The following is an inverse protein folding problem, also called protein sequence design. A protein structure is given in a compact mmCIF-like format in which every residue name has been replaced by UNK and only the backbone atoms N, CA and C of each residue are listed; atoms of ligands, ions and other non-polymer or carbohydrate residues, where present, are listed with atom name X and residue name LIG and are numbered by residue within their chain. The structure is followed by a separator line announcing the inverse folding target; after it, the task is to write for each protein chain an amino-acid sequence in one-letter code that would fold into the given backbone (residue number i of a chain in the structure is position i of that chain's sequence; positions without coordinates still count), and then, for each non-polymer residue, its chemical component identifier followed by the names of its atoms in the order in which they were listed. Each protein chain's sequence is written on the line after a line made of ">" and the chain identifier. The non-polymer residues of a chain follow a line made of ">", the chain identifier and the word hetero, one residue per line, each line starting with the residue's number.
data_IF_800834818838
#
_entry.id   IF_800834818838
#
_cell.length_a   1.000
_cell.length_b   1.000
_cell.length_c   1.000
_cell.angle_alpha   90.00
_cell.angle_beta   90.00
_cell.angle_gamma   90.00
#
_symmetry.space_group_name_H-M   'P 1'
#
loop_
_entity.id
_entity.type
_entity.pdbx_description
1 polymer ?
#
# COMPACT_ATOMS: atom_id res chain seq x y z
N UNK A 1 4.15 4.61 9.62
CA UNK A 1 4.84 6.24 9.50
C UNK A 1 4.95 5.98 8.13
N UNK A 2 5.15 6.67 6.73
CA UNK A 2 5.15 6.94 5.77
C UNK A 2 7.26 6.59 5.25
N UNK A 3 7.68 6.44 4.43
CA UNK A 3 9.16 6.85 3.96
C UNK A 3 9.60 7.63 4.74
N UNK A 4 8.61 9.00 4.17
CA UNK A 4 9.43 10.13 3.94
C UNK A 4 9.54 10.62 5.73
N UNK A 5 8.68 10.14 6.27
CA UNK A 5 8.67 10.58 7.96
C UNK A 5 9.80 9.69 8.48
N UNK A 6 9.76 8.40 7.93
CA UNK A 6 11.33 7.67 8.56
C UNK A 6 12.55 8.74 8.12
N UNK A 7 12.85 8.77 6.94
CA UNK A 7 14.10 9.73 6.78
C UNK A 7 13.82 11.09 7.30
N UNK A 8 12.89 11.76 7.22
CA UNK A 8 13.02 13.00 7.81
C UNK A 8 13.64 12.84 9.64
N UNK A 9 12.53 11.87 10.21
CA UNK A 9 13.36 11.32 12.01
C UNK A 9 14.95 10.97 11.77
N UNK A 10 15.16 10.36 10.80
CA UNK A 10 16.49 9.97 10.62
C UNK A 10 17.86 11.58 10.73
N UNK A 11 16.76 11.92 9.71
CA UNK A 11 18.01 13.78 9.27
C UNK A 11 17.62 14.45 10.73
N UNK A 12 16.69 14.66 11.42
CA UNK A 12 16.23 15.18 12.24
C UNK A 12 17.38 14.76 13.60
N UNK A 13 17.49 13.80 13.91
CA UNK A 13 18.43 13.38 14.65
C UNK A 13 19.92 13.44 14.21
N UNK A 14 20.25 13.31 12.89
CA UNK A 14 21.85 13.33 12.09
C UNK A 14 21.80 15.46 12.99
N UNK A 15 20.82 16.10 12.40
CA UNK A 15 21.01 17.50 12.72
C UNK A 15 20.99 18.02 14.12
N UNK A 16 20.32 17.40 14.85
CA UNK A 16 20.13 17.40 16.63
C UNK A 16 21.74 17.50 17.00
N UNK A 17 22.54 16.26 16.79
CA UNK A 17 23.95 16.04 17.36
C UNK A 17 24.71 16.97 15.97
N UNK A 18 25.23 17.74 15.48
CA UNK A 18 25.50 18.60 14.77
C UNK A 18 25.55 19.95 15.11
N UNK A 19 24.81 20.47 15.38
CA UNK A 19 24.35 21.68 16.04
C UNK A 19 25.04 22.22 16.84
N UNK A 20 25.02 21.12 18.23
CA UNK A 20 25.64 21.40 19.50
C UNK A 20 27.17 21.03 18.85
N UNK A 21 27.65 20.15 18.43
CA UNK A 21 29.04 20.06 18.12
C UNK A 21 29.81 21.51 17.32
N UNK A 22 28.71 21.90 16.60
CA UNK A 22 29.37 22.90 15.73
C UNK A 22 29.46 24.10 16.52
N UNK A 23 28.20 24.29 17.21
CA UNK A 23 28.15 25.68 18.46
C UNK A 23 29.30 25.76 19.28
N UNK A 24 29.60 24.36 19.82
CA UNK A 24 30.88 24.58 20.76
C UNK A 24 32.34 24.73 20.12
N UNK A 25 32.62 24.50 18.71
CA UNK A 25 33.85 24.51 17.76
C UNK A 25 33.35 26.16 17.63
N UNK A 26 32.61 26.70 17.45
CA UNK A 26 32.80 28.51 17.16
C UNK A 26 32.44 29.16 17.98
N UNK A 27 32.66 29.10 19.19
CA UNK A 27 32.67 29.51 20.83
C UNK A 27 34.21 29.54 20.89
N UNK A 28 34.83 28.36 20.71
CA UNK A 28 36.13 28.05 21.16
C UNK A 28 37.10 29.16 20.17
N UNK A 29 36.52 29.16 18.71
CA UNK A 29 37.48 29.57 17.47
C UNK A 29 37.06 31.18 18.37
N UNK A 30 35.95 31.85 18.33
CA UNK A 30 36.09 33.22 18.54
C UNK A 30 36.44 33.77 19.75
N UNK A 31 36.51 32.83 21.18
CA UNK A 31 37.25 33.18 22.45
C UNK A 31 39.11 32.82 21.97
N UNK A 32 39.66 32.06 21.13
CA UNK A 32 40.64 32.07 21.03
C UNK A 32 41.34 33.35 20.10
N UNK A 33 39.98 33.93 19.41
CA UNK A 33 40.75 35.04 17.85
C UNK A 33 40.87 36.63 19.42
N UNK A 34 40.01 36.45 20.00
CA UNK A 34 39.43 37.91 21.04
C UNK A 34 41.16 37.87 21.80
N UNK A 35 41.07 36.57 22.79
CA UNK A 35 42.15 36.29 23.77
C UNK A 35 43.53 36.79 22.60
N UNK A 36 44.09 36.25 21.59
CA UNK A 36 45.25 36.81 21.02
C UNK A 36 44.88 38.33 20.27
N UNK A 37 43.92 38.65 19.87
CA UNK A 37 43.96 39.96 20.16
C UNK A 37 44.30 40.93 21.17
N UNK A 38 43.71 40.98 21.87
CA UNK A 38 44.28 41.45 23.19
C UNK A 38 45.50 41.09 23.80
N UNK A 39 45.72 40.17 23.80
CA UNK A 39 47.45 40.15 23.87
C UNK A 39 48.55 41.25 23.01
N UNK A 40 48.21 40.79 21.85
CA UNK A 40 48.87 41.64 21.00
C UNK A 40 48.70 43.04 20.88
N UNK A 41 47.43 43.26 21.14
CA UNK A 41 47.50 44.94 21.66
C UNK A 41 48.39 45.35 23.29
N UNK A 42 48.31 44.35 23.98
CA UNK A 42 49.00 44.71 25.23
C UNK A 42 50.17 44.47 25.10
N UNK A 43 50.93 43.63 24.04
CA UNK A 43 52.63 43.87 23.58
C UNK A 43 52.88 44.97 22.90
N UNK A 44 52.10 45.58 22.21
CA UNK A 44 52.51 47.03 21.53
C UNK A 44 52.67 48.11 22.98
N UNK A 45 51.76 48.03 23.87
CA UNK A 45 51.50 48.83 24.80
C UNK A 45 53.02 48.93 25.62
N UNK A 46 53.29 47.69 26.05
CA UNK A 46 54.64 47.48 25.91
C UNK A 46 55.85 48.20 25.62
N UNK A 47 56.06 48.12 24.55
CA UNK A 47 56.92 48.16 23.94
C UNK A 47 56.82 50.00 23.59
N UNK A 48 55.86 50.37 23.05
CA UNK A 48 56.04 52.16 23.53
C UNK A 48 55.98 52.62 24.63
N UNK A 49 55.64 52.13 25.99
CA UNK A 49 56.06 53.08 26.90
C UNK A 49 57.62 52.39 27.30
N UNK A 50 57.96 51.44 27.18
CA UNK A 50 59.69 51.21 27.03
C UNK A 50 60.14 52.21 25.77
N UNK A 51 60.04 52.60 24.96
CA UNK A 51 60.13 53.61 24.05
C UNK A 51 60.30 55.24 24.72
N UNK A 52 58.77 55.35 25.65
CA UNK A 52 58.61 56.77 26.06
C UNK A 52 59.55 57.00 27.20
N UNK A 53 60.06 55.42 28.03
CA UNK A 53 61.21 55.49 29.32
C UNK A 53 62.34 55.84 28.34
N UNK A 54 63.09 55.29 27.18
CA UNK A 54 64.01 55.86 26.26
C UNK A 54 64.16 57.07 25.79
N UNK A 55 63.09 57.75 25.48
CA UNK A 55 63.17 59.34 25.29
C UNK A 55 63.20 60.04 26.72
N UNK A 56 63.34 59.38 27.71
CA UNK A 56 63.17 60.26 29.33
C UNK A 56 61.81 60.96 29.50
N UNK A 57 60.35 60.55 28.77
CA UNK A 57 59.70 60.86 29.25
C UNK A 57 58.61 60.23 30.19
N UNK A 58 58.05 60.31 30.99
CA UNK A 58 57.74 59.50 32.44
C UNK A 58 55.99 59.48 31.68
N UNK A 59 56.06 57.58 31.99
CA UNK A 59 54.69 56.84 31.59
C UNK A 59 53.65 57.38 31.91
N UNK A 60 52.34 57.69 31.07
CA UNK A 60 51.20 57.56 32.23
C UNK A 60 50.41 56.34 32.87
N UNK A 61 49.46 56.53 33.77
CA UNK A 61 49.36 55.51 34.55
C UNK A 61 48.24 54.78 33.12
N UNK A 62 48.30 55.82 32.10
CA UNK A 62 47.65 54.95 30.89
C UNK A 62 47.95 55.12 29.81
N UNK A 63 48.34 54.10 29.07
CA UNK A 63 48.59 54.16 27.49
C UNK A 63 47.48 53.84 26.79
N UNK A 64 47.51 54.47 25.90
CA UNK A 64 46.46 53.41 24.90
C UNK A 64 45.21 52.85 25.18
N UNK A 65 44.68 53.53 26.70
CA UNK A 65 43.79 53.33 27.07
C UNK A 65 43.67 51.86 28.06
N UNK A 66 45.05 51.24 28.03
CA UNK A 66 45.81 50.13 29.08
C UNK A 66 45.78 50.55 30.43
N UNK A 67 45.74 49.71 31.19
CA UNK A 67 46.32 50.48 32.65
C UNK A 67 48.14 50.14 32.35
N UNK A 68 48.71 50.63 32.74
CA UNK A 68 50.65 50.26 33.09
C UNK A 68 50.94 50.44 34.53
N UNK A 69 51.92 49.85 34.51
CA UNK A 69 52.95 49.62 35.50
C UNK A 69 54.12 49.56 35.35
N UNK A 70 55.05 50.01 35.85
CA UNK A 70 56.79 49.52 35.42
C UNK A 70 57.38 49.90 36.56
N UNK A 71 58.02 48.92 37.03
CA UNK A 71 58.99 48.85 38.18
C UNK A 71 60.61 48.80 37.09
N UNK A 72 61.59 49.51 38.02
CA UNK A 72 63.12 48.39 38.39
C UNK A 72 63.08 47.50 38.85
N UNK A 73 63.80 46.54 37.94
CA UNK A 73 64.17 45.48 38.31
C UNK A 73 65.85 45.13 37.94
N UNK A 74 66.27 44.14 38.68
CA UNK A 74 67.93 44.16 39.16
C UNK A 74 68.07 42.70 38.16
N UNK A 75 66.93 41.75 37.74
CA UNK A 75 66.71 40.62 36.99
C UNK A 75 66.81 40.69 35.59
N UNK A 76 68.02 40.41 34.97
CA UNK A 76 68.57 40.37 33.30
C UNK A 76 67.38 38.98 32.57
N UNK A 77 66.29 39.97 31.85
CA UNK A 77 65.83 38.55 31.31
C UNK A 77 66.08 38.89 29.59
N UNK A 78 66.05 37.98 28.92
CA UNK A 78 66.15 38.01 27.34
C UNK A 78 65.45 39.01 26.61
N UNK A 79 65.79 40.12 25.69
CA UNK A 79 64.87 40.66 24.77
C UNK A 79 63.67 39.80 23.99
N UNK A 80 62.65 40.31 24.22
CA UNK A 80 61.07 39.47 24.40
C UNK A 80 60.81 38.56 25.10
N UNK A 81 61.07 38.38 26.32
CA UNK A 81 60.53 37.67 27.06
C UNK A 81 59.46 37.48 27.55
N UNK A 82 57.76 37.75 27.03
CA UNK A 82 56.37 37.99 27.50
C UNK A 82 55.83 37.08 28.62
N UNK A 83 55.77 37.31 29.86
CA UNK A 83 54.47 36.41 30.49
C UNK A 83 53.43 36.92 30.55
N UNK A 84 52.47 36.24 30.10
CA UNK A 84 51.15 36.12 30.16
C UNK A 84 50.29 36.01 31.11
N UNK A 85 49.39 36.42 32.08
CA UNK A 85 48.85 36.09 32.79
C UNK A 85 47.32 36.47 32.80
N UNK A 86 46.26 35.09 33.17
CA UNK A 86 45.00 35.68 32.93
C UNK A 86 44.36 35.56 34.38
N UNK A 87 43.74 36.45 34.75
CA UNK A 87 42.80 36.65 35.94
C UNK A 87 41.67 36.84 35.92
N UNK A 88 40.54 36.35 36.81
CA UNK A 88 39.47 36.13 36.84
C UNK A 88 39.25 37.52 37.48
N UNK A 89 38.51 38.49 37.42
CA UNK A 89 38.34 39.96 37.77
C UNK A 89 36.77 39.70 38.31
N UNK A 90 36.46 39.18 39.75
CA UNK A 90 35.18 38.86 39.97
C UNK A 90 34.45 40.35 41.08
N UNK A 91 35.14 41.08 41.44
CA UNK A 91 34.82 41.95 42.23
C UNK A 91 35.86 43.17 41.76
N UNK A 92 35.34 44.43 40.92
CA UNK A 92 36.03 45.63 40.82
C UNK A 92 35.40 47.02 41.30
N UNK A 93 35.15 47.50 42.21
CA UNK A 93 34.09 48.22 42.47
C UNK A 93 33.85 49.49 41.51
N UNK A 94 34.42 49.68 40.66
CA UNK A 94 34.52 51.00 39.55
C UNK A 94 34.08 50.00 38.12
N UNK A 95 33.87 48.65 38.26
CA UNK A 95 33.19 48.36 36.59
C UNK A 95 32.45 47.44 37.36
N UNK A 96 31.04 47.56 36.98
CA UNK A 96 30.10 46.49 37.27
C UNK A 96 29.41 45.71 36.28
N UNK A 97 30.70 44.92 35.78
CA UNK A 97 30.59 43.90 34.62
C UNK A 97 32.26 42.48 35.48
N UNK A 98 31.70 41.29 34.79
CA UNK A 98 32.21 40.22 35.18
C UNK A 98 33.99 40.35 34.58
N UNK A 99 34.26 41.37 34.14
CA UNK A 99 35.86 41.19 33.23
C UNK A 99 36.63 39.92 33.28
N UNK A 100 37.10 39.35 33.00
CA UNK A 100 38.53 38.45 32.44
C UNK A 100 39.35 39.58 32.38
N UNK A 101 40.81 39.91 33.18
CA UNK A 101 41.79 40.41 32.98
C UNK A 101 42.71 39.99 32.53
N UNK A 102 43.12 40.08 30.98
CA UNK A 102 44.78 39.95 30.55
C UNK A 102 45.47 41.20 31.14
N UNK A 103 46.92 40.25 31.65
CA UNK A 103 48.07 41.07 31.78
C UNK A 103 48.82 40.42 31.19
N UNK A 104 49.54 41.69 30.65
CA UNK A 104 50.94 40.87 29.90
C UNK A 104 51.96 42.02 30.35
N UNK A 105 53.13 40.98 31.15
CA UNK A 105 54.36 41.41 31.28
C UNK A 105 55.49 41.46 30.50
N UNK A 106 56.46 42.03 29.95
CA UNK A 106 57.38 42.46 29.40
C UNK A 106 58.39 42.77 30.02
N UNK A 107 60.25 42.53 29.93
CA UNK A 107 61.10 42.99 30.17
C UNK A 107 62.27 43.88 29.10
N UNK A 108 62.03 44.84 29.29
CA UNK A 108 63.22 45.66 28.44
C UNK A 108 64.69 46.16 28.57
N UNK A 109 65.46 46.15 28.12
CA UNK A 109 66.90 46.97 28.68
C UNK A 109 66.64 48.45 28.56
N UNK A 110 66.70 49.34 28.83
CA UNK A 110 66.73 50.59 28.78
C UNK A 110 68.07 51.30 29.61
N UNK A 111 69.24 52.13 28.52
CA UNK A 111 70.46 52.39 29.48
C UNK A 111 71.10 51.69 30.70
N UNK A 112 71.18 50.61 29.83
CA UNK A 112 72.16 49.65 31.31
C UNK A 112 71.12 49.26 32.13
N UNK A 113 69.61 49.76 32.51
CA UNK A 113 68.86 49.46 33.21
C UNK A 113 67.51 48.50 32.97
N UNK A 114 67.30 47.47 33.62
CA UNK A 114 66.58 46.68 33.57
C UNK A 114 64.63 47.15 33.91
N UNK A 115 63.93 47.40 33.23
CA UNK A 115 62.57 48.08 33.11
C UNK A 115 61.57 46.50 33.09
N UNK A 116 60.65 46.30 34.43
CA UNK A 116 59.25 45.60 34.10
C UNK A 116 58.62 45.73 33.92
N UNK A 117 57.82 46.20 32.69
CA UNK A 117 56.37 46.84 31.75
C UNK A 117 54.89 45.63 32.52
N UNK A 118 54.45 46.30 32.85
CA UNK A 118 52.79 45.25 32.96
C UNK A 118 52.06 46.39 32.46
N UNK A 119 51.40 45.60 31.36
CA UNK A 119 50.05 45.92 30.88
C UNK A 119 48.87 44.95 31.37
N UNK A 120 47.50 45.78 31.09
CA UNK A 120 46.38 45.26 31.65
C UNK A 120 44.99 45.69 30.68
N UNK A 121 44.12 44.47 30.44
CA UNK A 121 43.25 44.98 29.64
C UNK A 121 42.15 44.34 30.26
N UNK A 122 40.94 44.39 30.21
CA UNK A 122 39.58 44.25 30.61
C UNK A 122 38.90 43.88 29.14
N UNK A 123 38.82 42.29 29.48
CA UNK A 123 38.05 41.63 28.31
C UNK A 123 36.78 41.51 29.12
N UNK A 124 35.50 42.00 28.19
CA UNK A 124 34.50 41.74 28.58
C UNK A 124 33.80 39.65 28.54
N UNK A 125 33.35 39.64 29.74
CA UNK A 125 33.06 38.16 30.13
C UNK A 125 32.02 37.60 29.00
N UNK A 126 32.70 36.14 28.79
CA UNK A 126 31.72 35.23 27.59
C UNK A 126 30.33 35.58 27.87
N UNK A 127 29.66 35.96 29.07
CA UNK A 127 28.13 35.31 29.02
C UNK A 127 27.60 36.67 27.72
N UNK A 128 27.99 37.82 27.61
CA UNK A 128 27.12 38.46 26.81
C UNK A 128 27.25 37.61 25.04
N UNK A 129 28.64 37.41 24.67
CA UNK A 129 28.58 36.10 23.69
C UNK A 129 28.17 34.98 23.77
N UNK A 130 27.33 34.07 25.22
CA UNK A 130 26.73 33.65 24.89
C UNK A 130 25.82 33.83 24.94
N UNK A 131 24.86 35.01 25.23
CA UNK A 131 23.72 35.24 24.86
C UNK A 131 23.63 35.38 23.18
N UNK A 132 24.86 36.28 23.15
CA UNK A 132 24.23 36.30 21.32
C UNK A 132 24.30 34.91 20.37
N UNK A 133 24.98 33.97 20.76
CA UNK A 133 25.13 32.86 20.33
C UNK A 133 24.28 32.01 20.92
N UNK A 134 23.73 31.97 21.98
CA UNK A 134 22.66 31.44 22.13
C UNK A 134 20.90 31.44 21.29
N UNK A 135 20.97 32.69 20.84
CA UNK A 135 20.07 33.44 19.74
C UNK A 135 20.19 33.24 18.87
N UNK A 136 21.50 33.00 18.26
CA UNK A 136 22.25 32.68 16.92
C UNK A 136 21.99 30.97 16.76
N UNK A 137 21.59 30.39 17.66
CA UNK A 137 21.58 29.36 17.66
C UNK A 137 20.10 28.14 17.57
N UNK A 138 18.87 29.32 18.74
CA UNK A 138 18.33 29.23 18.17
C UNK A 138 17.38 29.52 17.09
N UNK A 139 17.86 30.62 16.29
CA UNK A 139 17.56 30.61 14.96
C UNK A 139 17.97 30.09 13.95
N UNK A 140 18.80 29.47 14.04
CA UNK A 140 19.89 28.72 13.29
C UNK A 140 18.98 26.82 13.14
N UNK A 141 18.48 26.81 14.52
CA UNK A 141 17.28 25.48 14.81
C UNK A 141 16.15 25.59 14.21
N UNK A 142 15.67 27.27 14.46
CA UNK A 142 14.19 26.91 13.17
C UNK A 142 13.90 27.20 11.89
N UNK A 143 15.21 27.71 11.39
CA UNK A 143 15.36 27.85 10.03
C UNK A 143 15.86 26.44 9.67
N UNK A 144 16.65 25.66 10.44
CA UNK A 144 16.63 24.44 9.70
C UNK A 144 15.65 23.43 9.95
N UNK A 145 14.81 23.36 11.35
CA UNK A 145 13.64 22.52 11.14
C UNK A 145 13.01 23.01 10.02
N UNK A 146 12.36 24.19 9.89
CA UNK A 146 11.67 24.68 8.56
C UNK A 146 12.00 24.48 7.05
N UNK A 147 13.20 24.28 7.04
CA UNK A 147 13.93 23.37 5.54
C UNK A 147 13.84 22.36 5.77
N UNK A 148 14.31 21.42 6.54
CA UNK A 148 13.86 19.85 6.68
C UNK A 148 12.44 19.67 6.79
N UNK A 149 11.83 20.09 7.16
CA UNK A 149 10.24 19.59 7.09
C UNK A 149 9.75 20.24 5.79
N UNK A 150 10.04 21.31 5.26
CA UNK A 150 9.68 21.85 3.44
C UNK A 150 10.56 20.80 2.46
N UNK A 151 11.64 20.15 2.55
CA UNK A 151 12.47 19.10 1.91
C UNK A 151 11.66 18.05 1.90
N UNK A 152 10.91 17.40 2.97
CA UNK A 152 10.30 16.50 3.11
C UNK A 152 9.13 16.43 2.32
N UNK A 153 8.74 17.97 2.61
CA UNK A 153 6.82 17.82 1.64
C UNK A 153 7.06 17.84 0.11
N UNK A 154 8.61 18.46 0.07
CA UNK A 154 8.88 18.81 -1.80
C UNK A 154 9.00 17.36 -2.13
N UNK A 155 9.77 16.60 -1.47
CA UNK A 155 10.26 14.86 -1.80
C UNK A 155 9.17 14.28 -1.92
N UNK A 156 8.19 14.33 -0.81
CA UNK A 156 7.41 13.63 -0.60
C UNK A 156 6.27 14.10 -1.99
N UNK A 157 6.11 15.07 -2.57
CA UNK A 157 5.35 15.23 -3.92
C UNK A 157 5.86 15.33 -4.67
N UNK A 158 6.71 14.98 -5.14
CA UNK A 158 7.42 15.41 -6.24
C UNK A 158 8.16 13.89 -6.91
N UNK A 159 8.53 12.91 -6.01
CA UNK A 159 9.42 11.83 -6.10
C UNK A 159 8.85 10.67 -5.56
N UNK A 160 7.96 10.45 -4.79
CA UNK A 160 7.33 9.32 -4.54
C UNK A 160 5.76 9.59 -4.78
N UNK A 161 5.41 10.44 -5.36
CA UNK A 161 3.75 10.92 -6.37
C UNK A 161 3.64 9.19 -7.42
N UNK A 162 4.76 9.51 -8.41
CA UNK A 162 4.78 8.59 -9.23
C UNK A 162 4.51 7.01 -8.99
N UNK A 163 5.86 6.39 -7.34
CA UNK A 163 5.39 5.73 -6.93
C UNK A 163 4.39 4.92 -6.37
N UNK A 164 3.38 6.00 -5.43
CA UNK A 164 2.34 6.05 -5.40
C UNK A 164 1.12 5.56 -6.26
N UNK A 165 1.06 6.22 -7.68
CA UNK A 165 0.72 5.82 -8.96
C UNK A 165 0.66 4.82 -9.67
N UNK A 166 1.99 4.47 -9.77
CA UNK A 166 2.20 2.93 -10.00
C UNK A 166 1.60 1.84 -8.95
N UNK A 167 1.75 1.95 -7.68
CA UNK A 167 0.99 1.29 -6.56
C UNK A 167 -0.60 1.15 -6.84
N UNK A 168 -1.41 2.20 -6.67
CA UNK A 168 -2.96 2.49 -7.31
C UNK A 168 -3.16 1.57 -8.53
N UNK A 169 -2.34 1.72 -9.57
CA UNK A 169 -2.59 1.48 -10.91
C UNK A 169 -2.55 -0.29 -10.72
N UNK A 170 -1.31 -0.92 -10.20
CA UNK A 170 -0.95 -2.33 -9.86
C UNK A 170 -2.40 -2.76 -9.01
N UNK A 171 -2.28 -1.95 -7.73
CA UNK A 171 -3.91 -2.84 -6.72
C UNK A 171 -5.30 -2.74 -7.94
N UNK A 172 -5.27 -2.32 -8.88
CA UNK A 172 -6.47 -2.17 -9.88
C UNK A 172 -6.48 -2.77 -10.88
N UNK A 173 -4.94 -3.59 -11.15
CA UNK A 173 -4.82 -4.63 -12.37
C UNK A 173 -5.52 -5.21 -12.29
N UNK A 174 -6.37 -5.77 -13.24
CA UNK A 174 -6.74 -6.85 -13.32
C UNK A 174 -6.58 -7.44 -14.88
N UNK A 175 -6.31 -9.27 -14.78
CA UNK A 175 -5.67 -9.73 -15.88
C UNK A 175 -6.99 -10.27 -16.63
N UNK A 176 -8.43 -10.49 -16.33
CA UNK A 176 -9.60 -10.30 -16.65
C UNK A 176 -9.92 -9.42 -18.24
N UNK A 177 -9.74 -8.03 -17.79
CA UNK A 177 -9.72 -6.71 -18.57
C UNK A 177 -9.20 -6.46 -19.67
N UNK A 178 -8.40 -7.49 -20.22
CA UNK A 178 -7.67 -7.78 -21.34
C UNK A 178 -6.59 -5.98 -21.45
N UNK A 179 -6.85 -5.20 -20.94
CA UNK A 179 -5.87 -3.92 -21.03
C UNK A 179 -4.55 -3.57 -20.71
N UNK A 180 -3.30 -3.65 -21.21
CA UNK A 180 -2.21 -3.54 -20.92
C UNK A 180 -1.78 -2.35 -19.83
N UNK A 181 -1.55 -2.82 -18.81
CA UNK A 181 -0.93 -1.41 -17.62
C UNK A 181 -0.26 -0.62 -18.52
N UNK A 182 -0.29 0.34 -18.18
CA UNK A 182 0.32 1.98 -18.12
C UNK A 182 0.51 2.57 -17.27
N UNK A 183 1.86 2.61 -17.23
CA UNK A 183 2.20 3.67 -15.80
C UNK A 183 2.55 4.62 -16.30
N UNK A 184 2.74 5.29 -14.81
CA UNK A 184 3.20 6.92 -14.82
C UNK A 184 4.48 7.36 -15.50
N UNK A 185 4.96 8.11 -16.20
CA UNK A 185 6.25 8.20 -16.53
C UNK A 185 6.72 8.95 -14.92
N UNK A 186 8.41 8.40 -14.98
CA UNK A 186 8.70 9.14 -13.92
C UNK A 186 10.44 9.42 -14.11
N UNK A 187 10.79 10.79 -13.66
CA UNK A 187 12.33 11.11 -13.48
C UNK A 187 13.49 10.32 -12.96
N UNK A 188 13.07 9.31 -12.05
CA UNK A 188 13.54 9.05 -10.83
C UNK A 188 14.13 7.81 -11.65
N UNK A 189 15.33 7.48 -12.17
CA UNK A 189 15.87 5.83 -12.58
C UNK A 189 15.22 4.68 -11.69
N UNK A 190 15.52 4.65 -10.55
CA UNK A 190 15.02 3.36 -9.96
C UNK A 190 13.47 3.10 -10.42
N UNK A 191 12.38 4.43 -9.87
CA UNK A 191 10.80 4.07 -10.81
C UNK A 191 10.96 3.43 -12.18
N UNK A 192 11.64 4.09 -12.67
CA UNK A 192 11.68 3.62 -14.37
C UNK A 192 12.11 2.20 -14.66
N UNK A 193 12.78 1.69 -14.14
CA UNK A 193 13.61 0.33 -13.92
C UNK A 193 12.51 -0.32 -13.52
N UNK A 194 12.11 -0.04 -11.94
CA UNK A 194 10.25 -0.75 -11.92
C UNK A 194 9.18 -0.85 -12.45
N UNK A 195 8.78 0.41 -12.74
CA UNK A 195 7.99 0.69 -13.79
C UNK A 195 8.26 -0.87 -14.76
N UNK A 196 9.51 -0.76 -15.71
CA UNK A 196 9.72 -1.29 -16.81
C UNK A 196 9.81 -2.81 -16.39
N UNK A 197 10.11 -3.40 -15.24
CA UNK A 197 9.76 -4.65 -14.70
C UNK A 197 8.62 -5.21 -14.34
N UNK A 198 7.78 -4.02 -13.86
CA UNK A 198 6.51 -4.41 -13.67
C UNK A 198 5.35 -4.47 -15.01
N UNK A 199 5.67 -3.74 -15.80
CA UNK A 199 5.29 -3.64 -17.35
C UNK A 199 5.55 -5.06 -17.66
N UNK A 200 6.95 -5.41 -18.07
CA UNK A 200 7.13 -6.67 -18.87
C UNK A 200 6.36 -7.53 -18.01
N UNK A 201 6.08 -8.25 -16.43
CA UNK A 201 5.63 -9.43 -15.74
C UNK A 201 4.23 -9.20 -16.53
N UNK A 202 3.51 -7.86 -16.63
CA UNK A 202 2.11 -7.48 -16.76
C UNK A 202 1.92 -8.00 -17.70
N UNK A 203 2.57 -7.50 -18.69
CA UNK A 203 2.80 -7.89 -20.10
C UNK A 203 2.27 -9.31 -20.30
N UNK A 204 3.41 -10.05 -20.12
CA UNK A 204 3.74 -11.60 -19.74
C UNK A 204 2.12 -12.22 -19.45
N UNK A 205 1.88 -11.65 -18.23
CA UNK A 205 0.96 -12.58 -16.96
C UNK A 205 0.05 -12.15 -17.85
N UNK A 206 -0.66 -11.28 -19.12
CA UNK A 206 -1.76 -10.97 -20.00
C UNK A 206 -1.63 -11.97 -21.14
N UNK A 207 -0.41 -11.68 -21.72
CA UNK A 207 0.04 -13.01 -22.66
C UNK A 207 -0.04 -14.15 -22.68
N UNK A 208 0.48 -14.81 -21.42
CA UNK A 208 0.53 -16.35 -21.04
C UNK A 208 -1.30 -16.27 -20.37
N UNK A 209 -2.32 -15.46 -19.71
CA UNK A 209 -3.50 -15.62 -19.66
C UNK A 209 -4.21 -16.01 -21.07
N UNK A 210 -4.32 -15.14 -21.79
CA UNK A 210 -4.73 -15.38 -23.54
C UNK A 210 -4.41 -16.44 -23.62
N UNK A 211 -3.17 -16.99 -24.00
CA UNK A 211 -2.64 -18.32 -24.27
C UNK A 211 -3.83 -19.43 -23.89
N UNK A 212 -3.77 -19.33 -22.14
CA UNK A 212 -4.39 -20.24 -21.72
C UNK A 212 -5.74 -20.20 -22.21
N UNK A 213 -6.44 -19.52 -21.90
CA UNK A 213 -7.44 -19.18 -22.64
C UNK A 213 -8.04 -19.81 -23.75
N UNK A 214 -7.31 -19.38 -25.06
CA UNK A 214 -7.02 -19.91 -26.06
C UNK A 214 -7.01 -21.17 -26.37
N UNK A 215 -6.11 -21.72 -26.01
CA UNK A 215 -6.01 -23.47 -25.35
C UNK A 215 -7.52 -24.09 -25.01
N UNK A 216 -7.89 -23.69 -24.02
CA UNK A 216 -9.04 -23.96 -23.40
C UNK A 216 -10.13 -23.63 -24.10
N UNK A 217 -10.72 -23.60 -24.70
CA UNK A 217 -11.21 -22.82 -26.11
C UNK A 217 -11.20 -24.26 -26.89
N UNK A 218 -10.09 -23.72 -27.53
CA UNK A 218 -9.79 -24.72 -28.72
C UNK A 218 -9.94 -26.64 -28.45
N UNK A 219 -9.48 -26.57 -27.12
CA UNK A 219 -9.26 -27.73 -26.50
C UNK A 219 -10.64 -28.55 -26.22
N UNK A 220 -11.55 -27.89 -25.72
CA UNK A 220 -13.35 -27.86 -25.91
C UNK A 220 -13.99 -28.23 -27.27
N UNK A 221 -13.24 -27.79 -27.86
CA UNK A 221 -13.99 -27.59 -29.24
C UNK A 221 -13.41 -28.79 -30.14
N UNK A 222 -12.35 -28.92 -29.65
CA UNK A 222 -11.60 -30.53 -30.77
C UNK A 222 -11.69 -31.46 -29.65
N UNK A 223 -12.45 -31.95 -28.59
CA UNK A 223 -12.96 -32.94 -27.99
C UNK A 223 -14.33 -32.75 -28.20
N UNK A 224 -15.61 -32.12 -28.43
CA UNK A 224 -16.34 -32.14 -28.89
C UNK A 224 -16.68 -33.89 -29.97
N UNK A 225 -15.85 -33.23 -31.13
CA UNK A 225 -15.94 -34.09 -32.42
C UNK A 225 -15.87 -35.25 -32.48
N UNK A 226 -14.66 -35.80 -31.74
CA UNK A 226 -14.47 -37.59 -31.14
C UNK A 226 -15.60 -37.80 -30.64
N UNK A 227 -16.32 -37.44 -28.97
CA UNK A 227 -17.33 -37.53 -28.66
C UNK A 227 -18.31 -37.57 -29.00
N UNK A 228 -19.16 -37.11 -30.29
CA UNK A 228 -20.38 -37.09 -31.47
C UNK A 228 -19.63 -38.26 -32.04
N UNK A 229 -18.42 -38.56 -32.28
CA UNK A 229 -18.22 -39.86 -33.05
C UNK A 229 -18.33 -41.50 -32.53
N UNK A 230 -17.98 -41.05 -31.01
CA UNK A 230 -17.91 -42.29 -30.19
C UNK A 230 -19.36 -42.55 -29.92
N UNK A 231 -20.36 -41.60 -29.91
CA UNK A 231 -21.61 -41.69 -28.95
C UNK A 231 -22.69 -42.40 -30.63
N UNK A 232 -22.20 -42.06 -32.02
CA UNK A 232 -23.36 -42.12 -32.96
C UNK A 232 -22.19 -43.87 -32.86
N UNK A 233 -21.09 -44.54 -32.70
CA UNK A 233 -21.16 -45.75 -33.18
C UNK A 233 -21.12 -46.48 -31.99
N UNK A 234 -21.76 -45.90 -31.03
CA UNK A 234 -22.98 -46.63 -29.79
C UNK A 234 -24.00 -46.70 -30.15
N UNK A 235 -24.60 -45.58 -30.51
CA UNK A 235 -25.56 -45.75 -30.59
C UNK A 235 -25.99 -47.05 -31.84
N UNK A 236 -25.37 -47.18 -33.07
CA UNK A 236 -25.67 -47.73 -33.77
C UNK A 236 -25.06 -49.44 -33.49
N UNK A 237 -24.34 -49.51 -32.45
CA UNK A 237 -23.64 -50.87 -32.10
C UNK A 237 -25.16 -51.17 -31.11
N UNK A 238 -26.01 -50.21 -30.37
CA UNK A 238 -26.73 -50.05 -29.75
C UNK A 238 -27.99 -51.30 -30.65
N UNK A 239 -28.07 -50.42 -31.48
CA UNK A 239 -29.37 -51.02 -32.47
C UNK A 239 -28.80 -52.31 -33.39
N UNK A 240 -27.67 -53.11 -33.30
CA UNK A 240 -27.48 -54.01 -33.66
C UNK A 240 -27.78 -55.85 -33.25
N UNK A 241 -27.38 -56.73 -33.06
CA UNK A 241 -27.70 -58.06 -32.62
C UNK A 241 -27.19 -58.24 -30.73
N UNK A 242 -27.14 -57.76 -30.09
CA UNK A 242 -26.43 -57.68 -29.12
C UNK A 242 -26.38 -58.70 -28.12
N UNK A 243 -25.47 -59.77 -27.93
CA UNK A 243 -25.50 -60.29 -26.58
C UNK A 243 -25.84 -60.00 -25.46
N UNK A 244 -26.38 -60.39 -24.35
CA UNK A 244 -26.18 -60.18 -23.24
C UNK A 244 -25.03 -59.34 -22.45
N UNK A 245 -24.00 -59.86 -22.08
CA UNK A 245 -22.90 -59.00 -21.70
C UNK A 245 -22.37 -57.68 -22.58
N UNK A 246 -22.63 -57.96 -23.97
CA UNK A 246 -22.12 -56.68 -24.82
C UNK A 246 -23.27 -55.86 -24.54
N UNK A 247 -24.17 -55.96 -24.36
CA UNK A 247 -25.22 -55.00 -23.59
C UNK A 247 -24.86 -54.01 -22.59
N UNK A 248 -24.70 -55.07 -21.57
CA UNK A 248 -23.83 -54.40 -20.20
C UNK A 248 -22.90 -53.31 -20.76
N UNK A 249 -22.05 -53.88 -21.31
CA UNK A 249 -20.75 -53.61 -22.04
C UNK A 249 -20.95 -52.01 -22.65
N UNK A 250 -22.07 -51.76 -23.48
CA UNK A 250 -22.08 -50.69 -24.30
C UNK A 250 -23.06 -49.59 -23.63
N UNK A 251 -24.13 -50.28 -22.29
CA UNK A 251 -24.53 -49.10 -21.88
C UNK A 251 -23.66 -48.59 -20.79
N UNK A 252 -22.33 -49.23 -20.50
CA UNK A 252 -21.43 -48.51 -19.55
C UNK A 252 -20.41 -47.82 -20.78
N UNK A 253 -19.93 -47.78 -21.69
CA UNK A 253 -19.50 -47.38 -22.65
C UNK A 253 -20.67 -45.52 -22.83
N UNK A 254 -21.64 -45.98 -22.95
CA UNK A 254 -22.77 -44.62 -23.27
C UNK A 254 -22.53 -43.66 -22.15
N UNK A 255 -22.79 -44.67 -20.91
CA UNK A 255 -22.78 -43.66 -19.69
C UNK A 255 -21.63 -42.96 -19.04
N UNK A 256 -20.10 -43.98 -19.96
CA UNK A 256 -19.11 -43.11 -19.02
C UNK A 256 -18.90 -41.78 -20.89
N UNK A 257 -19.47 -41.87 -22.04
CA UNK A 257 -19.10 -40.95 -23.06
C UNK A 257 -19.91 -39.66 -22.73
N UNK A 258 -21.54 -39.85 -22.05
CA UNK A 258 -22.62 -39.14 -21.84
C UNK A 258 -21.71 -38.13 -20.52
N UNK A 259 -21.04 -39.00 -19.83
CA UNK A 259 -20.17 -38.49 -18.48
C UNK A 259 -18.90 -37.45 -19.16
N UNK A 260 -18.69 -37.96 -19.86
CA UNK A 260 -17.48 -37.22 -20.48
C UNK A 260 -18.16 -35.85 -21.49
N UNK A 261 -19.05 -35.98 -21.93
CA UNK A 261 -19.63 -35.24 -22.94
C UNK A 261 -19.95 -33.83 -21.77
N UNK A 262 -20.89 -34.07 -20.49
CA UNK A 262 -21.32 -33.34 -19.99
C UNK A 262 -19.97 -32.50 -18.79
N UNK A 263 -18.97 -33.35 -18.70
CA UNK A 263 -17.85 -32.64 -18.39
C UNK A 263 -17.46 -31.63 -19.13
N UNK A 264 -16.99 -31.96 -20.65
CA UNK A 264 -16.44 -31.08 -21.66
C UNK A 264 -17.84 -29.66 -21.67
N UNK A 265 -18.86 -29.65 -21.61
CA UNK A 265 -19.92 -28.70 -21.53
C UNK A 265 -19.94 -27.84 -21.07
N UNK A 266 -19.83 -28.58 -19.39
CA UNK A 266 -19.51 -27.90 -18.19
C UNK A 266 -18.61 -26.44 -18.32
N UNK A 267 -17.22 -27.42 -18.69
CA UNK A 267 -16.07 -26.35 -18.96
C UNK A 267 -15.88 -25.75 -20.13
N UNK A 268 -16.87 -25.67 -20.84
CA UNK A 268 -17.10 -24.89 -21.96
C UNK A 268 -17.92 -23.58 -21.42
N UNK A 269 -18.81 -24.05 -20.79
CA UNK A 269 -19.58 -23.17 -20.11
C UNK A 269 -18.96 -22.19 -19.03
N UNK A 270 -18.46 -22.62 -18.37
CA UNK A 270 -17.17 -22.18 -17.18
C UNK A 270 -16.42 -20.90 -17.88
N UNK A 271 -15.41 -21.03 -18.89
CA UNK A 271 -14.69 -20.72 -19.78
C UNK A 271 -15.79 -19.52 -20.63
N UNK A 272 -16.93 -19.70 -21.06
CA UNK A 272 -17.51 -18.87 -21.61
C UNK A 272 -17.66 -17.28 -20.59
N UNK A 273 -18.50 -18.16 -19.53
CA UNK A 273 -19.02 -17.23 -18.05
C UNK A 273 -17.47 -16.47 -17.61
N UNK A 274 -16.54 -17.36 -17.73
CA UNK A 274 -15.05 -16.26 -16.97
C UNK A 274 -14.78 -15.35 -18.14
N UNK A 275 -15.25 -15.32 -19.60
CA UNK A 275 -14.55 -14.51 -20.67
C UNK A 275 -15.81 -12.99 -20.78
N UNK A 276 -17.29 -13.46 -19.88
CA UNK A 276 -18.07 -12.44 -19.91
C UNK A 276 -18.83 -12.23 -21.13
N UNK A 277 -18.78 -13.34 -21.87
CA UNK A 277 -19.99 -13.76 -23.19
C UNK A 277 -20.91 -14.08 -23.14
N UNK A 278 -21.68 -13.62 -21.70
CA UNK A 278 -23.16 -13.54 -21.71
C UNK A 278 -23.33 -12.50 -20.95
N UNK A 279 -23.83 -10.91 -21.66
CA UNK A 279 -24.35 -9.93 -21.70
C UNK A 279 -26.06 -9.72 -21.23
N UNK A 280 -25.66 -8.92 -19.99
CA UNK A 280 -27.50 -9.03 -19.61
C UNK A 280 -27.90 -8.46 -20.23
N UNK A 281 -28.97 -8.77 -21.99
CA UNK A 281 -29.39 -7.99 -22.43
C UNK A 281 -30.79 -7.53 -22.24
N UNK A 282 -31.43 -8.53 -21.03
CA UNK A 282 -32.96 -8.52 -21.14
C UNK A 282 -32.95 -8.72 -19.45
N UNK A 283 -34.54 -8.18 -19.22
CA UNK A 283 -35.02 -8.64 -17.64
C UNK A 283 -35.62 -9.89 -17.63
N UNK A 284 -35.34 -11.08 -17.39
CA UNK A 284 -35.94 -12.42 -17.69
C UNK A 284 -36.98 -12.55 -15.72
N UNK A 285 -38.22 -13.04 -16.64
CA UNK A 285 -39.26 -13.31 -15.39
C UNK A 285 -38.90 -14.70 -14.67
N UNK A 286 -38.10 -14.36 -13.88
CA UNK A 286 -36.90 -15.33 -12.85
C UNK A 286 -38.47 -16.72 -12.26
N UNK A 287 -39.45 -15.71 -11.84
CA UNK A 287 -40.77 -16.74 -11.22
C UNK A 287 -41.11 -17.76 -12.21
N UNK A 288 -41.27 -17.36 -13.34
CA UNK A 288 -41.86 -18.24 -14.45
C UNK A 288 -40.36 -19.63 -14.87
N UNK A 289 -39.64 -18.87 -14.60
CA UNK A 289 -38.43 -19.91 -14.91
C UNK A 289 -38.45 -20.94 -13.68
N UNK A 290 -38.28 -20.30 -12.53
CA UNK A 290 -38.47 -21.15 -11.52
C UNK A 290 -39.75 -22.38 -11.51
N UNK A 291 -40.62 -21.90 -12.32
CA UNK A 291 -41.93 -22.64 -12.21
C UNK A 291 -41.25 -24.00 -13.12
N UNK A 292 -40.85 -23.50 -14.52
CA UNK A 292 -40.78 -24.29 -15.08
C UNK A 292 -39.81 -25.28 -14.81
N UNK A 293 -38.38 -24.72 -14.63
CA UNK A 293 -37.64 -25.63 -14.07
C UNK A 293 -38.08 -26.82 -12.91
N UNK A 294 -39.14 -26.22 -11.92
CA UNK A 294 -39.64 -27.58 -10.58
C UNK A 294 -40.18 -28.35 -11.69
N UNK A 295 -41.20 -27.69 -12.24
CA UNK A 295 -41.90 -28.96 -13.00
C UNK A 295 -41.39 -30.28 -13.88
N UNK A 296 -40.15 -29.21 -14.65
CA UNK A 296 -39.03 -30.40 -15.99
C UNK A 296 -38.45 -31.09 -14.79
N UNK A 297 -38.57 -31.01 -13.15
CA UNK A 297 -37.82 -32.05 -12.40
C UNK A 297 -39.05 -33.01 -11.86
N UNK A 298 -40.23 -32.91 -11.78
CA UNK A 298 -41.68 -33.64 -11.27
C UNK A 298 -41.66 -35.16 -11.22
N UNK A 299 -41.16 -36.02 -12.95
CA UNK A 299 -41.21 -36.96 -12.53
C UNK A 299 -40.13 -38.14 -11.81
N UNK A 300 -38.65 -36.86 -11.92
CA UNK A 300 -37.69 -37.71 -11.29
C UNK A 300 -38.01 -37.16 -9.18
N UNK A 301 -38.08 -36.35 -8.99
CA UNK A 301 -39.04 -35.83 -7.53
C UNK A 301 -39.84 -36.93 -7.69
N UNK A 302 -40.60 -37.25 -7.99
CA UNK A 302 -41.67 -38.69 -7.87
C UNK A 302 -41.01 -39.49 -7.23
N UNK A 303 -40.03 -40.34 -8.60
CA UNK A 303 -39.09 -41.70 -8.46
C UNK A 303 -38.62 -41.56 -7.15
N UNK A 304 -38.56 -40.33 -6.75
CA UNK A 304 -37.20 -40.31 -5.62
C UNK A 304 -38.21 -40.19 -4.12
N UNK A 305 -39.69 -40.10 -4.47
CA UNK A 305 -40.47 -39.78 -2.79
C UNK A 305 -40.70 -39.22 -2.35
N UNK A 306 -39.77 -37.87 -3.54
CA UNK A 306 -39.75 -36.40 -2.36
C UNK A 306 -40.67 -35.61 -2.26
N UNK A 307 -40.50 -34.96 -1.32
CA UNK A 307 -42.08 -33.52 -1.34
C UNK A 307 -41.33 -32.48 -1.41
N UNK A 308 -42.32 -31.47 -2.48
CA UNK A 308 -41.87 -30.11 -2.37
C UNK A 308 -42.82 -28.93 -2.20
N UNK A 309 -42.42 -28.39 -1.45
CA UNK A 309 -42.91 -26.81 -0.95
C UNK A 309 -42.09 -25.99 -2.06
N UNK A 310 -42.67 -24.77 -2.18
CA UNK A 310 -42.58 -23.36 -3.13
C UNK A 310 -43.18 -22.73 -2.63
N UNK A 311 -42.92 -21.32 -2.26
CA UNK A 311 -43.01 -20.57 -2.38
C UNK A 311 -42.39 -19.14 -3.00
N UNK A 312 -42.88 -18.84 -4.18
CA UNK A 312 -42.37 -18.34 -5.46
C UNK A 312 -43.16 -17.18 -5.59
N UNK A 313 -42.82 -15.38 -4.72
CA UNK A 313 -43.20 -14.22 -5.18
C UNK A 313 -43.37 -13.72 -6.89
N UNK A 314 -44.24 -13.61 -7.32
CA UNK A 314 -44.68 -12.81 -8.79
C UNK A 314 -45.33 -11.26 -8.43
N UNK A 315 -44.65 -10.44 -9.45
CA UNK A 315 -43.90 -10.85 -10.47
C UNK A 315 -42.33 -10.88 -9.76
N UNK A 316 -41.10 -11.61 -10.35
CA UNK A 316 -40.00 -12.06 -9.60
C UNK A 316 -39.18 -11.30 -11.33
N UNK A 317 -38.41 -10.25 -11.36
CA UNK A 317 -37.87 -10.09 -12.61
C UNK A 317 -36.22 -9.91 -12.14
N UNK A 318 -35.23 -10.51 -12.93
CA UNK A 318 -33.93 -10.34 -12.68
C UNK A 318 -33.11 -10.08 -14.11
N UNK A 319 -32.06 -9.18 -13.96
CA UNK A 319 -31.46 -9.10 -14.98
C UNK A 319 -30.08 -9.93 -15.53
N UNK A 320 -30.64 -11.04 -16.07
CA UNK A 320 -29.93 -11.88 -16.46
C UNK A 320 -29.67 -12.58 -17.74
N UNK A 321 -28.67 -13.38 -18.21
CA UNK A 321 -29.07 -13.82 -19.46
C UNK A 321 -30.20 -15.08 -19.39
N UNK A 322 -30.98 -15.04 -20.40
CA UNK A 322 -31.91 -16.52 -20.10
C UNK A 322 -31.56 -17.94 -19.97
N UNK A 323 -30.38 -18.29 -20.91
CA UNK A 323 -29.70 -19.51 -20.41
C UNK A 323 -29.06 -19.89 -19.33
N UNK A 324 -28.66 -18.63 -18.63
CA UNK A 324 -27.97 -18.73 -17.25
C UNK A 324 -28.80 -18.84 -15.95
N UNK A 325 -30.15 -18.61 -16.30
CA UNK A 325 -31.35 -18.54 -15.17
C UNK A 325 -31.45 -20.37 -15.71
N UNK A 326 -31.94 -20.84 -16.54
CA UNK A 326 -31.86 -21.79 -16.71
C UNK A 326 -30.58 -23.11 -16.46
N UNK A 327 -29.18 -22.84 -16.51
CA UNK A 327 -28.25 -23.54 -15.85
C UNK A 327 -28.34 -23.26 -14.57
N UNK A 328 -28.29 -21.97 -14.07
CA UNK A 328 -28.38 -21.70 -12.39
C UNK A 328 -29.74 -22.71 -11.48
N UNK A 329 -30.99 -22.40 -12.14
CA UNK A 329 -32.03 -23.29 -11.49
C UNK A 329 -31.63 -24.89 -11.64
N UNK A 330 -31.44 -25.18 -12.35
CA UNK A 330 -30.82 -26.78 -12.79
C UNK A 330 -29.76 -27.33 -12.04
N UNK A 331 -29.06 -26.65 -11.64
CA UNK A 331 -27.69 -27.13 -10.87
C UNK A 331 -28.59 -26.92 -9.35
N UNK A 332 -28.84 -26.08 -8.82
CA UNK A 332 -29.45 -25.93 -7.80
C UNK A 332 -30.75 -27.36 -7.52
N UNK A 333 -31.36 -27.03 -8.42
CA UNK A 333 -32.72 -28.07 -7.97
C UNK A 333 -31.94 -29.41 -7.92
N UNK A 334 -31.16 -30.14 -9.73
CA UNK A 334 -30.64 -30.94 -9.32
C UNK A 334 -29.41 -31.65 -8.40
N UNK A 335 -29.27 -30.54 -7.61
CA UNK A 335 -28.03 -30.43 -6.18
C UNK A 335 -28.98 -31.32 -5.17
N UNK A 336 -30.34 -30.35 -5.20
CA UNK A 336 -30.90 -30.46 -3.94
C UNK A 336 -31.78 -31.98 -4.08
N UNK A 337 -32.02 -32.66 -5.47
CA UNK A 337 -32.47 -33.62 -5.26
C UNK A 337 -31.59 -34.82 -4.93
N UNK A 338 -30.41 -34.35 -5.69
CA UNK A 338 -29.45 -35.65 -5.99
C UNK A 338 -29.00 -36.34 -4.43
N UNK A 339 -29.18 -34.63 -3.32
CA UNK A 339 -28.33 -35.41 -2.05
C UNK A 339 -29.28 -35.15 -0.82
N UNK A 340 -30.67 -35.25 -1.44
CA UNK A 340 -31.94 -35.42 -0.60
C UNK A 340 -31.80 -36.88 0.15
N UNK A 341 -32.23 -36.88 1.36
CA UNK A 341 -32.50 -37.93 1.85
C UNK A 341 -33.93 -38.93 1.11
N UNK A 342 -34.00 -40.57 1.13
CA UNK A 342 -35.47 -40.96 0.31
C UNK A 342 -36.11 -40.49 1.43
N UNK A 343 -37.57 -40.54 0.45
CA UNK A 343 -38.93 -39.79 1.42
C UNK A 343 -38.77 -37.95 2.04
N UNK A 344 -37.64 -37.33 1.12
CA UNK A 344 -36.88 -35.91 1.94
C UNK A 344 -37.90 -35.27 1.86
N UNK A 345 -37.54 -34.04 2.05
CA UNK A 345 -38.17 -32.56 1.13
C UNK A 345 -37.31 -31.74 0.74
N UNK A 346 -37.89 -31.00 -0.17
CA UNK A 346 -37.48 -29.83 -0.89
C UNK A 346 -38.09 -28.78 -0.87
N UNK A 347 -37.47 -27.46 -0.70
CA UNK A 347 -38.36 -26.07 0.04
C UNK A 347 -37.46 -25.05 -1.09
N UNK A 348 -38.47 -24.30 -1.84
CA UNK A 348 -37.72 -23.69 -2.79
C UNK A 348 -38.73 -22.43 -2.39
N UNK A 349 -37.61 -21.14 -2.27
CA UNK A 349 -38.25 -19.88 -1.87
C UNK A 349 -37.54 -18.86 -2.61
N UNK A 350 -38.59 -17.99 -3.51
CA UNK A 350 -38.22 -16.76 -4.01
C UNK A 350 -38.89 -16.05 -4.20
N UNK A 351 -37.80 -15.11 -3.66
CA UNK A 351 -38.78 -12.99 -3.77
C UNK A 351 -37.77 -12.60 -5.03
N UNK A 352 -37.88 -10.98 -4.61
CA UNK A 352 -37.11 -9.93 -5.50
C UNK A 352 -35.63 -9.77 -4.29
N UNK A 353 -35.30 -10.39 -3.43
CA UNK A 353 -34.05 -10.37 -3.00
C UNK A 353 -33.15 -11.75 -3.13
N UNK A 354 -33.33 -12.83 -2.98
CA UNK A 354 -32.81 -13.87 -3.10
C UNK A 354 -33.96 -14.83 -3.67
N UNK A 355 -32.79 -15.90 -4.14
CA UNK A 355 -33.56 -17.49 -4.19
C UNK A 355 -33.09 -18.62 -3.20
N UNK A 356 -33.72 -18.69 -2.49
CA UNK A 356 -33.74 -19.97 -1.63
C UNK A 356 -33.86 -21.36 -2.04
N UNK A 357 -32.70 -22.54 -1.97
CA UNK A 357 -32.94 -23.76 -2.21
C UNK A 357 -32.92 -24.75 -0.81
N UNK A 358 -33.91 -25.43 0.04
CA UNK A 358 -33.26 -26.29 0.88
C UNK A 358 -33.93 -27.90 0.31
N UNK A 359 -32.56 -28.71 0.85
CA UNK A 359 -33.22 -29.74 0.59
C UNK A 359 -32.95 -30.37 2.27
N UNK A 360 -33.22 -31.89 3.10
CA UNK A 360 -32.90 -32.56 3.59
C UNK A 360 -31.71 -33.54 2.91
N UNK A 361 -30.85 -33.55 4.36
CA UNK A 361 -29.63 -34.49 4.06
C UNK A 361 -28.98 -35.03 4.67
N UNK A 362 -27.72 -35.77 4.10
CA UNK A 362 -26.68 -35.75 5.71
C UNK A 362 -25.66 -34.79 5.70
N UNK A 363 -24.88 -33.83 7.21
CA UNK A 363 -24.27 -33.69 7.03
C UNK A 363 -22.88 -33.20 5.64
N UNK A 364 -22.34 -32.49 5.34
CA UNK A 364 -21.21 -32.71 4.26
C UNK A 364 -19.88 -33.12 5.12
N UNK A 365 -19.00 -33.73 3.98
CA UNK A 365 -17.90 -34.40 4.69
C UNK A 365 -16.51 -33.69 5.03
N UNK A 366 -16.70 -32.08 4.85
CA UNK A 366 -15.68 -31.16 4.27
C UNK A 366 -15.93 -29.90 4.77
N UNK A 367 -14.59 -28.92 4.63
CA UNK A 367 -15.19 -27.24 4.74
C UNK A 367 -16.16 -27.04 3.82
N UNK A 368 -17.05 -25.67 4.23
CA UNK A 368 -17.77 -25.52 3.64
C UNK A 368 -17.12 -24.58 2.21
N UNK A 369 -16.56 -23.76 2.32
CA UNK A 369 -15.48 -22.88 1.21
C UNK A 369 -15.47 -23.78 -0.37
N UNK A 370 -14.66 -25.69 0.17
CA UNK A 370 -14.62 -26.13 -0.78
C UNK A 370 -15.71 -26.76 -1.80
N UNK A 371 -16.64 -26.63 -1.08
CA UNK A 371 -18.22 -26.72 -1.63
C UNK A 371 -17.75 -26.18 -3.25
N UNK A 372 -17.60 -25.13 -3.49
CA UNK A 372 -17.81 -24.21 -4.38
C UNK A 372 -16.92 -24.14 -5.19
N UNK A 373 -15.33 -25.25 -5.07
CA UNK A 373 -14.42 -25.35 -5.57
C UNK A 373 -14.39 -26.21 -6.98
N UNK A 374 -14.04 -26.66 -7.93
CA UNK A 374 -14.15 -27.15 -9.19
C UNK A 374 -13.58 -29.09 -8.73
N UNK A 375 -14.44 -29.58 -9.27
CA UNK A 375 -14.39 -31.30 -9.26
C UNK A 375 -14.03 -31.83 -7.66
N UNK A 376 -14.38 -30.61 -6.78
CA UNK A 376 -14.37 -31.48 -5.54
C UNK A 376 -15.87 -32.30 -5.01
N UNK A 377 -15.66 -33.06 -4.70
CA UNK A 377 -17.02 -33.95 -4.23
C UNK A 377 -17.37 -34.23 -2.86
N UNK A 378 -18.26 -34.10 -1.90
CA UNK A 378 -18.51 -35.30 -0.86
C UNK A 378 -18.60 -36.15 -0.79
N UNK A 379 -18.19 -37.28 0.40
CA UNK A 379 -17.77 -38.50 -0.02
C UNK A 379 -19.07 -39.41 0.11
N UNK A 380 -20.44 -39.18 -0.28
CA UNK A 380 -21.57 -39.62 -0.21
C UNK A 380 -22.44 -39.68 -1.80
N UNK A 381 -21.69 -39.96 -3.14
CA UNK A 381 -21.98 -39.54 -4.31
C UNK A 381 -21.23 -39.60 -5.38
N UNK A 382 -20.70 -41.00 -5.98
CA UNK A 382 -19.68 -41.28 -6.66
C UNK A 382 -20.20 -40.85 -8.24
N UNK A 383 -21.34 -40.84 -8.48
CA UNK A 383 -21.70 -40.27 -9.78
C UNK A 383 -21.75 -38.72 -10.38
N UNK A 384 -21.20 -37.74 -9.41
CA UNK A 384 -20.83 -36.46 -9.59
C UNK A 384 -19.93 -35.77 -9.96
N UNK A 385 -19.95 -35.11 -11.03
CA UNK A 385 -18.61 -34.66 -11.14
C UNK A 385 -17.75 -33.53 -10.39
N UNK A 386 -19.08 -32.73 -9.46
CA UNK A 386 -18.24 -31.51 -8.88
C UNK A 386 -17.94 -30.47 -9.43
N UNK A 387 -18.51 -29.93 -10.22
CA UNK A 387 -18.91 -29.05 -11.31
C UNK A 387 -19.72 -28.07 -11.13
N UNK A 388 -21.12 -28.58 -10.89
CA UNK A 388 -22.20 -27.87 -10.47
C UNK A 388 -22.62 -26.40 -9.57
N UNK A 389 -22.15 -26.44 -8.68
CA UNK A 389 -22.00 -25.78 -7.66
C UNK A 389 -20.55 -24.26 -7.80
N UNK A 390 -19.67 -24.94 -9.07
CA UNK A 390 -18.55 -24.05 -9.23
C UNK A 390 -19.45 -23.31 -10.77
N UNK A 391 -20.32 -23.75 -11.22
CA UNK A 391 -20.84 -22.67 -12.59
C UNK A 391 -21.71 -21.67 -11.75
N UNK A 392 -22.54 -22.43 -10.61
CA UNK A 392 -23.57 -21.33 -9.84
C UNK A 392 -22.94 -20.62 -9.08
N UNK A 393 -21.37 -20.43 -8.57
CA UNK A 393 -20.71 -19.59 -8.15
C UNK A 393 -20.57 -18.77 -8.99
N UNK A 394 -19.93 -18.93 -10.42
CA UNK A 394 -19.29 -18.12 -11.28
C UNK A 394 -20.79 -17.74 -12.02
N UNK A 395 -21.55 -17.73 -12.10
CA UNK A 395 -22.91 -16.96 -12.74
C UNK A 395 -23.46 -16.07 -11.84
N UNK A 396 -23.39 -16.34 -10.40
CA UNK A 396 -23.26 -15.67 -8.64
C UNK A 396 -22.17 -14.32 -9.18
N UNK A 397 -20.83 -14.81 -9.54
CA UNK A 397 -19.72 -13.72 -9.93
C UNK A 397 -19.92 -12.91 -10.78
N UNK A 398 -20.37 -13.19 -11.48
CA UNK A 398 -20.81 -12.39 -13.10
C UNK A 398 -21.58 -11.84 -13.11
N UNK A 399 -22.86 -11.95 -12.32
CA UNK A 399 -23.90 -10.61 -12.17
C UNK A 399 -23.91 -10.17 -10.70
N UNK A 400 -23.07 -10.07 -10.22
CA UNK A 400 -23.46 -9.38 -8.61
C UNK A 400 -24.15 -10.14 -7.22
N UNK A 401 -24.45 -11.12 -7.64
CA UNK A 401 -25.13 -12.10 -6.68
C UNK A 401 -24.08 -12.41 -5.67
N UNK A 402 -24.41 -12.72 -4.56
CA UNK A 402 -23.99 -13.55 -3.77
C UNK A 402 -24.45 -15.00 -3.24
N UNK A 403 -23.62 -15.63 -3.19
CA UNK A 403 -23.84 -17.08 -3.21
C UNK A 403 -23.66 -17.38 -1.89
N UNK A 404 -24.39 -17.97 -0.95
CA UNK A 404 -24.39 -18.74 0.40
C UNK A 404 -24.91 -20.21 0.72
N UNK A 405 -24.04 -21.10 1.68
CA UNK A 405 -24.18 -21.96 2.05
C UNK A 405 -24.66 -22.49 3.42
N UNK A 406 -25.35 -22.99 3.74
CA UNK A 406 -25.29 -23.51 5.59
C UNK A 406 -25.91 -24.64 5.26
N UNK A 407 -25.54 -25.57 6.48
CA UNK A 407 -26.28 -26.74 6.76
C UNK A 407 -26.78 -26.66 8.45
N UNK A 408 -27.99 -26.87 8.96
CA UNK A 408 -28.61 -26.93 10.35
C UNK A 408 -29.54 -27.52 10.09
N UNK A 409 -29.70 -28.54 11.42
CA UNK A 409 -30.50 -29.54 11.42
C UNK A 409 -31.08 -30.50 10.50
N UNK A 410 -29.78 -30.92 10.03
CA UNK A 410 -29.94 -31.90 8.74
C UNK A 410 -30.89 -30.96 7.10
N UNK A 411 -30.61 -30.02 7.20
CA UNK A 411 -30.73 -29.53 5.79
C UNK A 411 -29.42 -28.40 5.41
N UNK A 412 -29.41 -29.16 3.87
CA UNK A 412 -28.63 -28.11 3.02
C UNK A 412 -29.49 -26.83 2.82
N UNK A 413 -28.92 -25.80 3.12
CA UNK A 413 -29.69 -24.45 2.61
C UNK A 413 -28.75 -23.90 1.81
N UNK A 414 -29.36 -23.63 0.74
CA UNK A 414 -28.46 -22.32 -0.45
C UNK A 414 -29.45 -21.46 -0.97
N UNK A 415 -28.45 -20.27 -0.46
CA UNK A 415 -29.31 -19.15 -1.09
C UNK A 415 -28.40 -18.29 -1.93
N UNK A 416 -28.74 -17.76 -3.09
CA UNK A 416 -28.56 -16.80 -3.95
C UNK A 416 -29.25 -15.36 -3.35
N UNK A 417 -28.36 -14.35 -3.14
CA UNK A 417 -28.79 -13.00 -2.73
C UNK A 417 -28.99 -11.93 -4.28
N UNK A 418 -29.87 -11.39 -4.59
CA UNK A 418 -29.64 -10.63 -5.38
C UNK A 418 -29.65 -9.30 -5.14
N UNK A 419 -28.65 -8.42 -5.99
CA UNK A 419 -28.44 -7.10 -5.79
C UNK A 419 -29.58 -6.39 -5.13
N UNK A 420 -29.96 -5.15 -4.65
CA UNK A 420 -31.42 -4.14 -4.40
C UNK A 420 -31.06 -3.51 -5.70
N UNK A 421 -32.62 -3.35 -6.55
CA UNK A 421 -32.97 -2.43 -7.25
C UNK A 421 -31.98 -1.30 -6.99
N UNK A 422 -31.33 -1.28 -7.99
CA UNK A 422 -30.51 0.34 -7.80
C UNK A 422 -31.76 0.82 -9.07
N UNK A 423 -32.26 1.84 -8.57
CA UNK A 423 -33.57 2.86 -9.36
C UNK A 423 -32.26 3.26 -10.45
N UNK A 424 -32.14 2.84 -11.75
CA UNK A 424 -31.80 3.17 -12.69
C UNK A 424 -32.45 4.10 -13.67
N UNK A 425 -33.72 4.47 -13.33
CA UNK A 425 -34.52 5.20 -14.02
C UNK A 425 -34.39 6.82 -12.68
N UNK A 426 -33.51 6.97 -12.40
CA UNK A 426 -32.94 8.01 -11.64
C UNK A 426 -31.80 8.80 -12.07
N UNK A 427 -31.14 7.94 -12.52
CA UNK A 427 -30.13 8.25 -13.60
C UNK A 427 -29.85 8.87 -14.82
N UNK A 428 -30.85 8.23 -15.74
CA UNK A 428 -31.70 8.44 -16.92
C UNK A 428 -32.47 9.62 -16.96
N UNK A 429 -32.73 10.25 -15.91
CA UNK A 429 -34.33 11.18 -15.80
C UNK A 429 -33.06 12.67 -15.32
N UNK A 430 -32.23 12.53 -14.85
CA UNK A 430 -31.07 13.48 -14.63
C UNK A 430 -29.79 13.68 -15.60
N UNK A 431 -29.85 12.93 -16.72
CA UNK A 431 -29.62 13.63 -18.04
C UNK A 431 -30.14 14.07 -18.79
N UNK A 432 -31.20 13.91 -18.88
CA UNK A 432 -31.92 14.44 -20.23
C UNK A 432 -32.67 16.33 -19.70
N UNK A 433 -32.60 16.22 -18.17
CA UNK A 433 -32.90 17.43 -17.33
C UNK A 433 -31.07 17.91 -17.77
N UNK A 434 -30.30 17.80 -18.13
CA UNK A 434 -29.10 18.45 -17.97
C UNK A 434 -28.81 18.76 -19.88
N UNK A 435 -29.17 17.98 -20.42
CA UNK A 435 -29.62 18.10 -21.89
C UNK A 435 -30.54 19.33 -22.93
N UNK A 436 -31.74 19.30 -21.92
CA UNK A 436 -32.57 20.30 -22.20
C UNK A 436 -32.47 21.80 -21.92
N UNK A 437 -31.62 22.09 -20.29
CA UNK A 437 -31.20 23.32 -20.26
C UNK A 437 -29.93 24.11 -21.11
N UNK A 438 -29.19 23.13 -21.97
CA UNK A 438 -28.35 24.00 -22.38
C UNK A 438 -29.05 24.46 -24.00
N UNK A 439 -29.91 24.45 -24.33
CA UNK A 439 -30.56 24.47 -25.65
C UNK A 439 -31.23 25.81 -25.59
N UNK A 440 -31.61 26.14 -24.48
CA UNK A 440 -32.41 27.64 -24.43
C UNK A 440 -31.78 29.01 -23.84
N UNK A 441 -30.25 28.73 -23.98
CA UNK A 441 -29.30 29.97 -23.60
C UNK A 441 -28.37 30.20 -24.88
#
# INVERSE_FOLDING_TARGET
>A
MKLVDKFTLWFLGITMIIIPINSVITYYSIKREIDRSAVERLKHVNVRVAEQIGKGQPPGEYTAGCRVLFAKTDTAFAADHYVITERDVTQDPLLNDNDRKIIVTSYHNIHDQYYRITSGDYVSRSEQILAGLRISIMWKLIILIALVVLTARVASRVVLTPFYGTIKKLQHFNLKAKKRLVLPETRTKEFKDLNLFVKKMTDKAVDDYSSLKEFSENASHELQTPLAIIRSKLELLSESDIQGDQAILIADMNNAVEKLTRINRSLILLSRLENNEYEATEEVPFDQYTKDALAAFCELIALKELTVKSNIEEPVCLRLHASLADILLNNLLSNAIRHNMPGGTIEVILNREFLMVKNTGKAPDGPIDDMFQRFKKGSQCNNSIGIGLSIVKQICDMNSFEIQYHYTSGLHILIVNFPPETDSSKLLQNDERYLHERIQL
#
